data_IF_152545185182
#
_entry.id   IF_152545185182
#
_cell.length_a   1.000
_cell.length_b   1.000
_cell.length_c   1.000
_cell.angle_alpha   90.00
_cell.angle_beta   90.00
_cell.angle_gamma   90.00
#
_symmetry.space_group_name_H-M   'P 1'
#
loop_
_entity.id
_entity.type
_entity.pdbx_description
1 polymer ?
#
# COMPACT_ATOMS: atom_id res chain seq x y z
N UNK A 1 -14.97 -17.23 12.72
CA UNK A 1 -14.49 -15.70 13.39
C UNK A 1 -14.45 -14.96 12.48
N UNK A 2 -15.05 -13.65 12.35
CA UNK A 2 -16.28 -12.86 11.59
C UNK A 2 -15.15 -11.63 11.21
N UNK A 3 -14.80 -11.09 10.25
CA UNK A 3 -14.01 -9.34 10.48
C UNK A 3 -14.92 -8.63 10.75
N UNK A 4 -14.26 -7.36 10.81
CA UNK A 4 -15.57 -6.12 11.68
C UNK A 4 -14.62 -5.04 10.81
N UNK A 5 -15.50 -4.29 10.12
CA UNK A 5 -14.83 -2.76 9.89
C UNK A 5 -15.57 -1.64 10.75
N UNK A 6 -14.49 -0.97 11.85
CA UNK A 6 -15.52 0.15 12.32
C UNK A 6 -14.84 1.11 11.74
N UNK A 7 -16.38 1.88 11.49
CA UNK A 7 -15.89 3.00 10.86
C UNK A 7 -16.51 4.56 11.61
N UNK A 8 -16.08 5.06 11.62
CA UNK A 8 -16.22 6.49 12.06
C UNK A 8 -17.14 7.44 11.06
N UNK A 9 -17.78 7.85 12.04
CA UNK A 9 -18.94 8.92 10.91
C UNK A 9 -18.34 9.79 10.45
N UNK A 10 -17.90 11.01 11.15
CA UNK A 10 -17.63 12.58 11.07
C UNK A 10 -16.61 12.41 10.43
N UNK A 11 -15.72 12.99 9.29
CA UNK A 11 -14.48 13.41 8.86
C UNK A 11 -14.25 11.73 8.07
N UNK A 12 -15.14 10.57 8.19
CA UNK A 12 -14.97 9.34 7.61
C UNK A 12 -16.07 9.06 6.08
N UNK A 13 -17.16 9.32 6.85
CA UNK A 13 -18.39 8.70 5.63
C UNK A 13 -18.68 9.95 5.27
N UNK A 14 -19.01 11.09 6.18
CA UNK A 14 -19.39 12.83 5.90
C UNK A 14 -18.20 13.73 6.28
N UNK A 15 -18.10 14.63 5.72
CA UNK A 15 -17.30 15.71 5.69
C UNK A 15 -17.92 16.18 7.52
N UNK A 16 -16.31 16.17 8.13
CA UNK A 16 -16.66 16.92 9.62
C UNK A 16 -16.63 18.95 8.92
N UNK A 17 -17.62 19.72 9.94
CA UNK A 17 -17.42 20.95 9.39
C UNK A 17 -16.95 21.57 10.26
N UNK A 18 -16.11 22.73 10.48
CA UNK A 18 -15.49 23.62 11.66
C UNK A 18 -15.93 23.73 12.73
N UNK A 19 -17.25 23.04 13.26
CA UNK A 19 -18.38 23.49 14.44
C UNK A 19 -18.24 21.71 14.78
N UNK A 20 -18.06 21.05 14.10
CA UNK A 20 -17.55 19.05 14.22
C UNK A 20 -18.93 18.93 14.77
N UNK A 21 -20.42 19.81 14.22
CA UNK A 21 -21.24 19.35 14.79
C UNK A 21 -22.41 19.17 13.28
N UNK A 22 -22.52 17.85 12.86
CA UNK A 22 -23.69 17.72 11.51
C UNK A 22 -24.86 17.42 12.37
N UNK A 23 -25.49 18.90 12.76
CA UNK A 23 -26.62 19.04 13.34
C UNK A 23 -27.91 19.41 11.83
N UNK A 24 -27.50 19.70 11.05
CA UNK A 24 -28.61 20.30 9.81
C UNK A 24 -28.01 19.71 8.72
N UNK A 25 -29.04 19.51 7.67
CA UNK A 25 -28.62 19.37 6.41
C UNK A 25 -28.02 20.01 5.31
N UNK A 26 -27.97 21.43 5.81
CA UNK A 26 -26.87 22.18 5.06
C UNK A 26 -25.43 21.81 5.62
N UNK A 27 -25.14 21.41 6.55
CA UNK A 27 -23.89 20.69 6.48
C UNK A 27 -23.60 19.76 6.11
N UNK A 28 -24.50 19.07 6.36
CA UNK A 28 -24.00 17.40 5.90
C UNK A 28 -23.68 17.32 4.25
N UNK A 29 -22.56 16.84 4.06
CA UNK A 29 -21.77 16.19 3.31
C UNK A 29 -21.13 15.38 2.87
N UNK A 30 -21.81 14.21 1.98
CA UNK A 30 -21.12 12.69 1.91
C UNK A 30 -19.10 13.16 2.21
N UNK A 31 -19.01 12.27 2.45
CA UNK A 31 -17.33 12.53 2.04
C UNK A 31 -16.98 11.33 0.62
N UNK A 32 -16.19 12.27 -0.64
CA UNK A 32 -16.04 11.93 -1.65
C UNK A 32 -16.09 10.17 -1.91
N UNK A 33 -16.99 9.77 -2.74
CA UNK A 33 -16.92 8.54 -3.32
C UNK A 33 -17.09 7.24 -2.02
N UNK A 34 -17.50 8.32 -0.68
CA UNK A 34 -17.69 7.12 0.40
C UNK A 34 -18.69 6.09 0.20
N UNK A 35 -19.62 6.60 -0.30
CA UNK A 35 -21.32 5.65 -0.70
C UNK A 35 -20.86 4.76 -1.68
N UNK A 36 -20.07 4.79 -2.67
CA UNK A 36 -20.13 4.31 -3.85
C UNK A 36 -18.68 3.05 -3.66
N UNK A 37 -17.82 3.38 -2.25
CA UNK A 37 -17.16 2.17 -2.61
C UNK A 37 -17.21 1.36 -1.22
N UNK A 38 -18.34 2.00 -0.19
CA UNK A 38 -18.61 1.17 0.85
C UNK A 38 -19.89 0.10 0.46
N UNK A 39 -20.43 0.65 -0.25
CA UNK A 39 -21.28 -0.15 -1.34
C UNK A 39 -20.90 -1.34 -2.09
N UNK A 40 -19.93 -0.85 -2.28
CA UNK A 40 -19.09 -2.07 -2.95
C UNK A 40 -18.28 -3.12 -2.02
N UNK A 41 -17.74 -2.51 -0.69
CA UNK A 41 -17.30 -3.07 0.04
C UNK A 41 -18.45 -4.22 0.96
N UNK A 42 -19.82 -3.77 1.00
CA UNK A 42 -20.89 -4.26 1.78
C UNK A 42 -20.65 -5.91 0.46
N UNK A 43 -21.25 -4.92 -0.70
CA UNK A 43 -21.20 -6.25 -1.41
C UNK A 43 -20.67 -7.18 -2.19
N UNK A 44 -19.38 -7.15 -1.61
CA UNK A 44 -18.62 -7.77 -2.34
C UNK A 44 -17.69 -8.46 -1.77
N UNK A 45 -17.29 -8.52 -0.15
CA UNK A 45 -16.38 -8.45 0.82
C UNK A 45 -17.15 -8.89 2.14
N UNK A 46 -16.70 -10.04 3.10
CA UNK A 46 -17.27 -10.59 3.83
C UNK A 46 -16.83 -9.88 5.15
N UNK A 47 -17.48 -8.57 5.47
CA UNK A 47 -17.42 -7.63 6.57
C UNK A 47 -18.50 -7.25 7.49
N UNK A 48 -18.41 -7.57 8.61
CA UNK A 48 -19.33 -7.22 9.51
C UNK A 48 -19.11 -5.49 9.06
N UNK A 49 -20.38 -4.23 9.00
CA UNK A 49 -19.89 -2.86 9.34
C UNK A 49 -20.82 -2.65 10.68
N UNK A 50 -19.90 -1.91 11.58
CA UNK A 50 -19.96 -0.81 12.78
C UNK A 50 -19.52 0.45 12.57
N UNK A 51 -21.02 1.42 12.56
CA UNK A 51 -20.32 2.54 13.31
C UNK A 51 -19.90 2.78 14.48
N UNK A 52 -19.03 3.32 14.55
CA UNK A 52 -18.28 4.09 15.82
C UNK A 52 -17.88 5.79 16.24
N UNK A 53 -18.29 6.23 16.95
CA UNK A 53 -18.67 7.62 16.65
C UNK A 53 -18.65 8.35 17.84
N UNK A 54 -18.17 9.89 18.30
CA UNK A 54 -17.72 10.20 18.99
C UNK A 54 -18.91 11.61 19.07
N UNK A 55 -20.05 11.94 19.90
CA UNK A 55 -20.86 12.88 19.61
C UNK A 55 -20.74 13.68 20.68
N UNK A 56 -20.25 14.91 20.87
CA UNK A 56 -19.78 15.56 22.02
C UNK A 56 -21.25 16.50 22.31
N UNK A 57 -21.66 16.11 23.63
CA UNK A 57 -22.96 16.35 24.28
C UNK A 57 -23.85 15.81 23.79
N UNK A 58 -23.99 14.63 22.83
CA UNK A 58 -25.30 14.91 22.33
C UNK A 58 -26.34 14.79 23.50
N UNK A 59 -27.49 15.28 23.26
CA UNK A 59 -28.39 15.55 24.27
C UNK A 59 -28.56 16.56 25.37
N UNK A 60 -27.45 17.39 24.96
CA UNK A 60 -27.67 18.36 25.92
C UNK A 60 -27.99 19.94 24.77
N UNK A 61 -27.91 20.83 25.68
CA UNK A 61 -28.27 22.23 24.53
C UNK A 61 -27.22 22.69 23.92
N UNK A 62 -25.88 21.98 23.88
CA UNK A 62 -25.04 22.46 22.86
C UNK A 62 -24.88 21.14 21.46
N UNK A 63 -25.82 20.46 21.58
CA UNK A 63 -26.33 19.09 20.89
C UNK A 63 -27.25 18.58 20.69
N UNK A 64 -28.63 19.13 20.92
CA UNK A 64 -29.73 18.39 20.90
C UNK A 64 -30.06 17.63 19.98
N UNK A 65 -31.05 16.65 20.24
CA UNK A 65 -30.64 15.26 19.58
C UNK A 65 -32.09 15.22 18.71
N UNK A 66 -32.93 16.54 18.63
CA UNK A 66 -33.92 17.22 18.05
C UNK A 66 -33.02 17.65 16.09
N UNK A 67 -31.97 17.62 16.59
CA UNK A 67 -30.85 18.13 14.86
C UNK A 67 -30.32 16.87 14.89
N UNK A 68 -29.66 16.07 15.57
CA UNK A 68 -28.64 14.98 15.43
C UNK A 68 -29.32 14.33 14.43
N UNK A 69 -30.57 13.71 15.25
CA UNK A 69 -30.96 12.25 14.97
C UNK A 69 -32.05 12.59 13.25
N UNK A 70 -32.46 13.59 12.44
CA UNK A 70 -32.91 13.83 11.20
C UNK A 70 -31.61 13.19 10.34
N UNK A 71 -30.87 13.80 10.88
CA UNK A 71 -29.56 13.96 10.03
C UNK A 71 -28.73 12.93 9.97
N UNK A 72 -28.73 12.22 10.72
CA UNK A 72 -27.83 11.13 10.99
C UNK A 72 -28.60 9.84 10.41
N UNK A 73 -30.10 9.73 10.46
CA UNK A 73 -31.06 8.52 9.67
C UNK A 73 -31.12 8.74 8.85
N UNK A 74 -31.34 10.37 8.06
CA UNK A 74 -31.25 10.62 6.25
C UNK A 74 -29.61 10.05 5.81
N UNK A 75 -28.49 9.86 6.83
CA UNK A 75 -27.04 9.52 6.45
C UNK A 75 -27.58 7.65 6.39
N UNK A 76 -27.70 7.41 6.95
CA UNK A 76 -28.02 5.69 7.08
C UNK A 76 -29.04 5.31 6.26
N UNK A 77 -30.35 5.91 5.85
CA UNK A 77 -31.20 5.62 4.91
C UNK A 77 -30.24 5.93 3.76
N UNK A 78 -29.69 6.72 2.99
CA UNK A 78 -28.99 6.70 1.59
C UNK A 78 -28.09 5.70 1.75
N UNK A 79 -27.16 5.34 2.94
CA UNK A 79 -25.97 4.34 2.57
C UNK A 79 -27.14 2.99 2.64
N UNK A 80 -28.01 3.22 3.14
CA UNK A 80 -28.96 1.89 3.09
C UNK A 80 -29.42 1.48 1.94
N UNK A 81 -29.90 2.34 0.97
CA UNK A 81 -30.23 2.64 -0.35
C UNK A 81 -29.62 2.08 -1.41
N UNK A 82 -27.95 2.46 -0.57
CA UNK A 82 -26.87 1.71 -1.94
C UNK A 82 -26.58 0.29 -1.04
N UNK A 83 -27.04 -0.42 -0.31
CA UNK A 83 -26.70 -1.62 0.12
C UNK A 83 -26.09 -2.14 1.78
N UNK A 84 -25.73 -0.30 1.78
CA UNK A 84 -24.83 -0.62 3.30
C UNK A 84 -25.56 -0.84 4.42
N UNK A 85 -25.81 -2.08 5.29
CA UNK A 85 -26.58 -1.95 5.95
C UNK A 85 -25.39 -1.86 7.33
N UNK A 86 -25.40 -1.19 8.41
CA UNK A 86 -24.45 -0.97 9.53
C UNK A 86 -25.28 -1.94 10.58
N UNK A 87 -24.46 -3.38 10.87
CA UNK A 87 -25.03 -4.44 12.10
C UNK A 87 -24.82 -3.65 13.43
N UNK A 88 -24.34 -2.51 13.79
CA UNK A 88 -24.75 -2.07 15.11
C UNK A 88 -23.98 -0.15 14.89
N UNK A 89 -24.34 0.36 15.61
CA UNK A 89 -24.39 1.70 15.33
C UNK A 89 -24.03 1.84 17.39
N UNK A 90 -22.64 2.99 17.40
CA UNK A 90 -21.91 2.68 19.06
C UNK A 90 -21.68 4.19 18.78
N UNK A 91 -22.81 5.13 19.70
CA UNK A 91 -22.78 6.70 19.58
C UNK A 91 -22.43 7.15 21.29
N UNK A 92 -21.27 6.94 21.70
CA UNK A 92 -20.59 8.05 22.82
C UNK A 92 -21.06 9.33 22.94
N UNK A 93 -21.54 9.73 23.64
CA UNK A 93 -22.32 11.16 24.03
C UNK A 93 -21.48 11.94 25.18
N UNK A 94 -20.25 11.81 25.55
CA UNK A 94 -19.47 12.14 26.51
C UNK A 94 -18.68 13.22 25.65
N UNK A 95 -18.44 14.33 26.60
CA UNK A 95 -16.99 15.45 25.86
C UNK A 95 -15.94 14.71 26.17
N UNK A 96 -14.83 15.40 25.10
CA UNK A 96 -13.59 14.89 25.43
C UNK A 96 -13.00 14.87 26.62
N UNK A 97 -13.07 16.20 27.37
CA UNK A 97 -12.59 16.75 28.99
C UNK A 97 -12.99 15.27 29.88
N UNK A 98 -13.96 14.88 29.67
CA UNK A 98 -14.39 13.67 29.95
C UNK A 98 -13.75 12.31 30.77
N UNK A 99 -12.96 12.38 29.58
CA UNK A 99 -12.10 11.23 29.47
C UNK A 99 -12.76 9.44 30.30
N UNK A 100 -14.34 9.88 29.45
CA UNK A 100 -14.48 8.34 30.01
C UNK A 100 -14.14 7.21 28.87
N UNK A 101 -14.69 6.34 29.65
CA UNK A 101 -13.67 4.88 29.07
C UNK A 101 -14.49 4.32 27.95
N UNK A 102 -16.00 4.76 27.53
CA UNK A 102 -16.92 4.97 26.71
C UNK A 102 -16.43 5.47 25.08
N UNK A 103 -15.74 6.41 25.32
CA UNK A 103 -15.50 7.34 24.40
C UNK A 103 -14.11 6.95 23.47
N UNK A 104 -14.02 6.67 22.54
CA UNK A 104 -12.66 6.80 21.35
C UNK A 104 -11.50 7.02 22.29
N UNK A 105 -10.69 7.01 22.19
CA UNK A 105 -10.56 5.78 21.88
C UNK A 105 -10.10 4.42 22.62
N UNK A 106 -11.11 4.79 23.87
CA UNK A 106 -11.80 4.01 24.57
C UNK A 106 -12.12 2.67 24.06
N UNK A 107 -12.58 1.52 24.54
CA UNK A 107 -13.01 0.27 24.31
C UNK A 107 -14.57 -0.17 24.83
N UNK A 108 -14.72 0.47 26.10
CA UNK A 108 -15.99 -0.08 26.65
C UNK A 108 -17.20 -0.25 26.17
N UNK A 109 -17.59 0.30 25.13
CA UNK A 109 -18.97 -0.06 24.38
C UNK A 109 -18.72 -1.10 23.76
N UNK A 110 -17.29 -1.32 23.29
CA UNK A 110 -16.37 -2.56 22.22
C UNK A 110 -16.52 -3.89 23.40
N UNK A 111 -17.04 -4.01 24.46
CA UNK A 111 -16.39 -5.19 24.79
C UNK A 111 -16.81 -6.55 24.36
N UNK A 112 -17.98 -6.32 23.43
CA UNK A 112 -18.47 -7.72 22.75
C UNK A 112 -17.26 -8.48 21.37
N UNK A 113 -16.78 -7.00 20.78
CA UNK A 113 -16.17 -7.40 19.94
C UNK A 113 -14.86 -8.16 20.42
N UNK A 114 -14.01 -7.41 21.89
CA UNK A 114 -13.17 -8.55 22.43
C UNK A 114 -13.24 -9.79 22.88
N UNK A 115 -14.24 -10.11 23.31
CA UNK A 115 -14.59 -11.25 23.79
C UNK A 115 -15.49 -12.09 23.11
N UNK A 116 -16.57 -11.86 21.83
CA UNK A 116 -16.48 -12.54 21.09
C UNK A 116 -15.78 -13.30 19.95
N UNK A 117 -16.35 -14.21 18.99
CA UNK A 117 -15.75 -14.75 17.96
C UNK A 117 -15.48 -14.22 16.18
N UNK A 118 -14.62 -12.96 16.88
CA UNK A 118 -14.10 -11.83 15.77
C UNK A 118 -12.55 -12.30 15.39
N UNK A 119 -12.00 -12.08 14.40
CA UNK A 119 -11.16 -12.20 13.42
C UNK A 119 -10.52 -10.75 13.64
N UNK A 120 -9.87 -10.23 14.97
CA UNK A 120 -9.33 -8.89 15.01
C UNK A 120 -8.12 -8.51 14.33
N UNK A 121 -7.44 -9.30 14.43
CA UNK A 121 -6.47 -9.41 13.63
C UNK A 121 -6.64 -8.88 11.86
N UNK A 122 -7.53 -9.60 11.25
CA UNK A 122 -7.81 -8.86 10.16
C UNK A 122 -9.48 -8.04 9.96
N UNK A 123 -9.36 -7.90 11.04
CA UNK A 123 -10.34 -6.79 10.96
C UNK A 123 -10.17 -4.96 11.57
N UNK A 124 -10.27 -3.61 10.82
CA UNK A 124 -10.23 -2.66 10.15
C UNK A 124 -10.80 -1.57 11.43
N UNK A 125 -9.85 -0.33 12.05
CA UNK A 125 -10.40 0.53 11.73
C UNK A 125 -10.68 1.80 11.08
N UNK A 126 -11.29 2.30 10.65
CA UNK A 126 -11.44 3.45 9.22
C UNK A 126 -12.07 4.43 10.32
N UNK A 127 -10.95 5.64 10.15
CA UNK A 127 -11.45 6.95 10.40
C UNK A 127 -10.32 8.22 10.64
N UNK A 128 -10.52 9.25 10.40
CA UNK A 128 -9.59 10.42 9.86
C UNK A 128 -8.65 11.12 11.30
N UNK A 129 -8.95 10.70 12.26
CA UNK A 129 -8.59 11.36 14.05
C UNK A 129 -7.83 10.12 14.41
N UNK A 130 -6.51 10.50 15.11
CA UNK A 130 -5.41 9.63 15.60
C UNK A 130 -6.28 8.65 16.99
N UNK A 131 -7.13 9.67 17.24
CA UNK A 131 -8.23 8.60 18.26
C UNK A 131 -8.90 7.17 18.04
N UNK A 132 -8.69 7.12 16.38
CA UNK A 132 -9.48 5.92 15.88
C UNK A 132 -8.15 4.74 15.33
N UNK A 133 -7.05 5.68 15.30
CA UNK A 133 -5.72 5.03 15.16
C UNK A 133 -5.33 3.74 16.33
N UNK A 134 -5.61 4.91 17.58
CA UNK A 134 -5.51 4.21 18.94
C UNK A 134 -6.61 3.64 19.37
N UNK A 135 -7.72 3.96 18.91
CA UNK A 135 -9.11 2.60 18.94
C UNK A 135 -8.37 1.80 18.39
N UNK A 136 -8.25 1.60 17.09
CA UNK A 136 -7.43 0.33 16.52
C UNK A 136 -6.07 -0.61 17.14
N UNK A 137 -5.68 0.09 17.71
CA UNK A 137 -4.71 -0.42 19.02
C UNK A 137 -5.25 -0.99 19.96
N UNK A 138 -6.20 -0.72 20.53
CA UNK A 138 -7.06 -1.10 21.72
C UNK A 138 -7.63 -1.97 21.54
N UNK A 139 -8.11 -2.31 20.47
CA UNK A 139 -8.64 -3.44 20.02
C UNK A 139 -7.94 -4.86 18.93
N UNK A 140 -7.06 -4.25 19.51
CA UNK A 140 -5.65 -5.08 18.00
C UNK A 140 -5.76 -5.66 16.61
N UNK A 141 -6.81 -4.53 16.34
CA UNK A 141 -7.26 -4.27 14.78
C UNK A 141 -5.83 -3.71 14.19
N UNK A 142 -6.23 -3.23 12.81
CA UNK A 142 -5.68 -2.44 12.04
C UNK A 142 -5.91 -1.08 11.74
N UNK A 143 -5.20 -0.15 11.79
CA UNK A 143 -5.86 0.96 11.56
C UNK A 143 -6.30 1.66 9.89
N UNK A 144 -7.02 2.16 9.29
CA UNK A 144 -6.85 2.79 8.07
C UNK A 144 -7.16 4.50 8.26
N UNK A 145 -5.97 5.53 7.81
CA UNK A 145 -5.85 6.26 8.32
C UNK A 145 -6.57 7.08 7.31
N UNK A 146 -7.73 7.96 7.60
CA UNK A 146 -8.21 8.82 6.06
C UNK A 146 -7.61 10.23 6.59
N UNK A 147 -6.06 10.88 6.54
CA UNK A 147 -5.48 11.95 6.90
C UNK A 147 -5.90 12.90 5.86
N UNK A 148 -6.40 13.79 6.15
CA UNK A 148 -7.05 15.38 5.80
C UNK A 148 -6.35 16.36 5.83
N UNK A 149 -6.20 16.47 7.29
CA UNK A 149 -5.15 17.33 8.27
C UNK A 149 -5.01 16.99 9.52
N UNK A 150 -3.36 17.56 9.40
CA UNK A 150 -2.33 17.20 10.89
C UNK A 150 -2.59 17.98 11.58
N UNK A 151 -3.69 18.68 12.11
CA UNK A 151 -3.84 19.57 12.71
C UNK A 151 -5.06 18.76 13.73
N UNK A 152 -5.91 18.68 12.77
CA UNK A 152 -7.20 18.18 13.87
C UNK A 152 -6.86 17.14 14.80
N UNK A 153 -7.26 17.16 16.11
CA UNK A 153 -7.25 16.69 17.26
C UNK A 153 -5.92 16.72 17.70
N UNK A 154 -5.20 17.76 17.73
CA UNK A 154 -4.04 18.19 18.63
C UNK A 154 -3.89 18.59 19.85
N UNK A 155 -5.25 19.06 20.35
CA UNK A 155 -5.31 19.24 21.86
C UNK A 155 -5.75 17.77 22.68
N UNK A 156 -5.90 16.36 21.98
CA UNK A 156 -6.19 15.17 22.24
C UNK A 156 -4.61 14.66 23.33
N UNK A 157 -3.84 14.58 23.94
CA UNK A 157 -2.97 13.55 24.45
C UNK A 157 -2.92 12.31 24.49
N UNK A 158 -2.63 12.44 22.73
CA UNK A 158 -2.49 11.15 22.09
C UNK A 158 -1.10 10.66 22.43
N UNK A 159 -0.82 9.24 21.87
CA UNK A 159 0.49 8.66 21.30
C UNK A 159 0.76 9.08 20.34
N UNK A 160 2.15 9.23 20.03
CA UNK A 160 2.93 10.55 19.19
C UNK A 160 2.27 9.36 17.62
N UNK A 161 1.73 10.22 16.76
CA UNK A 161 2.05 9.53 15.26
C UNK A 161 3.04 8.46 14.94
N UNK A 162 4.40 8.67 15.36
CA UNK A 162 5.62 8.19 14.90
C UNK A 162 5.50 6.61 15.90
N UNK A 163 4.75 6.64 17.09
CA UNK A 163 4.78 5.43 17.35
C UNK A 163 3.25 4.53 16.99
N UNK A 164 2.52 5.05 15.90
CA UNK A 164 1.47 4.42 15.87
C UNK A 164 1.61 3.90 14.11
N UNK A 165 2.92 4.19 13.55
CA UNK A 165 3.14 3.51 12.20
C UNK A 165 3.02 1.62 12.27
N UNK A 166 3.16 1.27 12.92
CA UNK A 166 2.98 0.06 13.07
C UNK A 166 1.51 -0.47 12.54
N UNK A 167 0.53 0.30 13.24
CA UNK A 167 -0.77 -0.16 13.07
C UNK A 167 -1.50 0.21 12.31
N UNK A 168 -1.04 1.55 11.67
CA UNK A 168 -1.68 2.30 10.51
C UNK A 168 -0.83 1.42 9.27
N UNK A 169 -1.93 0.70 8.64
CA UNK A 169 -1.94 0.13 7.70
C UNK A 169 -2.07 0.61 5.92
N UNK A 170 -2.33 1.77 5.99
CA UNK A 170 -2.42 2.49 4.94
C UNK A 170 -3.35 4.01 5.26
N UNK A 171 -2.42 5.05 5.26
CA UNK A 171 -3.19 6.34 5.25
C UNK A 171 -3.43 6.87 3.54
N UNK A 172 -4.29 7.19 3.65
CA UNK A 172 -4.85 8.04 2.49
C UNK A 172 -5.87 9.09 2.57
N UNK A 173 -6.12 9.73 1.55
CA UNK A 173 -7.70 10.78 1.64
C UNK A 173 -8.38 10.29 1.04
N UNK A 174 -8.97 8.85 0.08
CA UNK A 174 -9.54 8.30 -0.92
C UNK A 174 -10.19 7.58 -0.53
N UNK A 175 -11.47 7.12 -0.83
CA UNK A 175 -11.87 5.68 -0.51
C UNK A 175 -11.74 4.69 -1.16
N UNK A 176 -11.53 4.94 -2.66
CA UNK A 176 -11.02 3.92 -3.37
C UNK A 176 -9.50 3.13 -2.93
N UNK A 177 -8.78 4.01 -2.21
CA UNK A 177 -7.38 3.46 -1.71
C UNK A 177 -7.60 2.22 -0.65
N UNK A 178 -8.75 2.27 0.35
CA UNK A 178 -9.51 1.71 1.31
C UNK A 178 -10.29 0.22 0.70
N UNK A 179 -11.15 0.58 -0.29
CA UNK A 179 -11.76 -0.34 -1.18
C UNK A 179 -10.50 -1.45 -2.01
N UNK A 180 -9.47 -0.84 -2.36
CA UNK A 180 -8.38 -1.74 -2.92
C UNK A 180 -7.49 -2.43 -2.20
N UNK A 181 -7.16 -1.77 -0.44
CA UNK A 181 -6.65 -2.52 0.52
C UNK A 181 -7.24 -3.86 0.70
N UNK A 182 -8.92 -3.18 0.89
CA UNK A 182 -9.79 -4.82 1.61
C UNK A 182 -9.85 -5.68 0.71
N UNK A 183 -9.95 -4.99 -0.74
CA UNK A 183 -10.28 -5.74 -1.74
C UNK A 183 -8.82 -7.03 -1.81
N UNK A 184 -7.71 -6.27 -2.30
CA UNK A 184 -6.67 -6.83 -3.09
C UNK A 184 -5.63 -7.38 -2.11
N UNK A 185 -5.19 -6.56 -0.96
CA UNK A 185 -4.31 -6.23 0.14
C UNK A 185 -3.49 -5.54 -0.07
N UNK A 186 -2.28 -5.44 1.00
CA UNK A 186 -1.09 -4.73 0.49
C UNK A 186 -0.03 -5.45 0.01
N UNK A 187 0.83 -5.07 -0.64
CA UNK A 187 2.16 -5.03 -1.48
C UNK A 187 3.34 -4.71 -0.89
N UNK A 188 3.32 -4.70 0.46
CA UNK A 188 4.39 -4.09 0.92
C UNK A 188 5.26 -5.43 1.82
N UNK A 189 7.01 -5.74 1.08
CA UNK A 189 7.50 -6.98 1.54
C UNK A 189 9.01 -6.52 2.11
N UNK A 190 8.94 -6.69 3.37
CA UNK A 190 10.23 -6.80 3.83
C UNK A 190 11.21 -8.31 3.79
N UNK A 191 12.23 -8.50 2.92
CA UNK A 191 12.98 -9.53 2.53
C UNK A 191 14.10 -9.21 2.52
N UNK A 192 15.06 -10.87 3.62
CA UNK A 192 16.53 -10.03 3.92
C UNK A 192 16.76 -11.65 3.39
N UNK A 193 18.36 -11.65 3.08
CA UNK A 193 18.77 -12.70 2.08
C UNK A 193 20.67 -12.39 2.64
N UNK A 194 21.44 -13.37 3.68
CA UNK A 194 22.53 -13.45 3.99
C UNK A 194 22.85 -14.35 4.01
N UNK A 195 24.24 -14.29 3.15
CA UNK A 195 25.48 -15.39 3.29
C UNK A 195 26.63 -15.34 4.03
N UNK A 196 27.89 -15.76 3.34
CA UNK A 196 28.69 -15.33 4.23
C UNK A 196 29.71 -14.48 3.56
N UNK A 197 29.03 -14.21 2.22
CA UNK A 197 29.77 -12.89 1.17
C UNK A 197 29.04 -11.78 1.16
N UNK A 198 27.36 -12.04 1.29
CA UNK A 198 26.63 -10.29 1.44
C UNK A 198 25.56 -10.58 2.36
N UNK A 199 25.22 -9.56 3.19
CA UNK A 199 24.07 -9.20 3.85
C UNK A 199 22.87 -8.04 3.09
N UNK A 200 22.34 -9.08 3.04
CA UNK A 200 20.97 -8.04 1.97
C UNK A 200 19.42 -7.46 2.06
N UNK A 201 19.06 -6.43 2.68
CA UNK A 201 17.74 -6.27 2.76
C UNK A 201 17.40 -5.11 1.91
N UNK A 202 15.56 -5.78 1.83
CA UNK A 202 15.01 -5.43 0.65
C UNK A 202 13.96 -4.93 1.00
N UNK A 203 13.12 -3.39 0.97
CA UNK A 203 11.90 -3.25 1.55
C UNK A 203 11.04 -2.96 0.10
N UNK A 204 9.86 -3.29 -0.59
CA UNK A 204 9.38 -3.06 -1.60
C UNK A 204 8.12 -3.02 -1.19
N UNK A 205 7.64 -1.76 -1.82
CA UNK A 205 6.10 -1.73 -2.06
C UNK A 205 5.56 -1.46 -3.53
N UNK A 206 5.59 -2.49 -3.85
CA UNK A 206 4.95 -2.55 -5.13
C UNK A 206 3.71 -1.14 -5.58
N UNK A 207 2.68 -0.66 -4.86
CA UNK A 207 2.04 -0.33 -4.98
C UNK A 207 2.64 1.31 -4.69
N UNK A 208 3.70 1.62 -4.75
CA UNK A 208 4.51 2.62 -4.00
C UNK A 208 4.17 4.04 -5.29
N UNK A 209 5.00 4.80 -4.87
CA UNK A 209 5.07 6.09 -5.55
C UNK A 209 6.48 6.69 -6.51
N UNK A 210 7.22 5.72 -5.92
CA UNK A 210 9.02 5.83 -6.67
C UNK A 210 9.63 6.44 -5.71
N UNK A 211 9.53 6.15 -4.82
CA UNK A 211 11.09 6.53 -3.36
C UNK A 211 11.80 5.68 -3.43
N UNK A 212 13.17 6.12 -3.52
CA UNK A 212 14.16 4.86 -3.16
C UNK A 212 15.04 5.46 -2.27
N UNK A 213 15.34 4.57 -1.49
CA UNK A 213 16.63 4.68 -0.87
C UNK A 213 17.68 3.59 -1.18
N UNK A 214 18.57 3.70 -1.34
CA UNK A 214 19.49 2.71 -2.21
C UNK A 214 21.31 3.04 -1.60
N UNK A 215 21.65 1.86 -1.25
CA UNK A 215 22.78 1.84 -0.59
C UNK A 215 23.67 0.38 -0.82
N UNK A 216 24.25 0.35 -2.03
CA UNK A 216 24.83 -0.94 -2.40
C UNK A 216 26.91 -1.17 -2.09
N UNK A 217 27.27 -0.24 -1.44
CA UNK A 217 28.35 0.58 -1.91
C UNK A 217 28.93 0.46 -3.25
N UNK A 218 28.08 0.64 -4.83
CA UNK A 218 28.54 0.69 -5.30
C UNK A 218 27.52 1.66 -6.68
N UNK A 219 28.29 3.06 -6.33
CA UNK A 219 27.15 4.41 -7.15
C UNK A 219 26.78 4.34 -8.42
N UNK A 220 27.39 3.57 -8.87
CA UNK A 220 26.32 3.66 -10.28
C UNK A 220 25.72 2.64 -10.38
N UNK A 221 25.14 0.94 -9.44
CA UNK A 221 24.07 0.77 -9.28
C UNK A 221 23.31 1.10 -8.39
N UNK A 222 23.80 1.97 -7.42
CA UNK A 222 22.83 2.83 -6.73
C UNK A 222 21.66 3.23 -7.42
N UNK A 223 22.40 4.21 -8.56
CA UNK A 223 22.02 5.06 -9.82
C UNK A 223 20.68 4.21 -10.59
N UNK A 224 21.23 3.02 -10.77
CA UNK A 224 20.41 2.21 -12.03
C UNK A 224 18.94 1.57 -11.13
N UNK A 225 19.17 0.99 -10.10
CA UNK A 225 18.30 0.73 -8.73
C UNK A 225 17.22 1.60 -8.29
N UNK A 226 17.96 2.75 -8.31
CA UNK A 226 16.63 4.40 -8.31
C UNK A 226 16.28 4.26 -9.44
N UNK A 227 16.26 4.19 -11.09
CA UNK A 227 15.55 3.69 -12.23
C UNK A 227 14.10 2.52 -11.85
N UNK A 228 14.55 1.88 -11.23
CA UNK A 228 13.68 1.05 -11.34
C UNK A 228 12.65 1.10 -10.58
N UNK A 229 12.73 2.16 -9.27
CA UNK A 229 11.30 2.60 -8.15
C UNK A 229 10.72 3.69 -8.77
N UNK A 230 11.81 4.89 -9.35
CA UNK A 230 11.20 5.88 -9.87
C UNK A 230 10.70 5.75 -11.13
N UNK A 231 10.57 4.80 -11.75
CA UNK A 231 10.32 4.72 -13.28
C UNK A 231 8.82 3.50 -12.81
N UNK A 232 8.96 2.67 -12.12
CA UNK A 232 7.98 1.61 -11.86
C UNK A 232 7.05 1.95 -11.00
N UNK A 233 6.84 3.37 -10.14
CA UNK A 233 6.58 3.94 -9.17
C UNK A 233 6.12 2.70 -8.09
N UNK A 234 7.61 1.87 -7.59
CA UNK A 234 7.17 1.15 -6.32
C UNK A 234 8.26 2.01 -5.97
N UNK A 235 8.03 1.86 -3.99
CA UNK A 235 9.18 2.27 -3.06
C UNK A 235 9.92 1.11 -3.27
N UNK A 236 11.23 1.37 -2.73
CA UNK A 236 12.19 0.47 -2.81
C UNK A 236 13.22 0.94 -2.05
N UNK A 237 13.66 -0.23 -0.84
CA UNK A 237 15.16 0.20 0.01
C UNK A 237 15.68 -1.00 -0.24
N UNK A 238 16.72 -0.64 -0.75
CA UNK A 238 18.10 -1.57 -0.90
C UNK A 238 19.08 -1.06 0.07
N UNK A 239 19.62 -2.11 1.31
CA UNK A 239 20.41 -1.84 2.15
C UNK A 239 21.52 -3.29 1.63
N UNK A 240 22.70 -2.99 0.83
CA UNK A 240 23.67 -4.00 0.84
C UNK A 240 24.90 -4.13 1.75
N UNK A 241 25.54 -5.31 2.51
CA UNK A 241 27.12 -5.23 2.62
C UNK A 241 27.42 -6.51 1.96
N UNK A 242 28.33 -6.23 1.25
CA UNK A 242 28.97 -7.51 0.44
C UNK A 242 30.41 -7.25 0.78
N UNK A 243 31.18 -8.12 0.06
CA UNK A 243 32.62 -8.55 0.16
C UNK A 243 33.25 -7.76 -1.63
N UNK A 244 33.04 -6.09 -1.55
CA UNK A 244 33.78 -5.31 -2.11
C UNK A 244 35.42 -5.65 -2.39
N UNK A 245 35.63 -5.94 -1.32
CA UNK A 245 37.18 -6.16 -1.64
C UNK A 245 37.64 -7.25 -2.13
N UNK A 246 36.91 -7.88 -2.68
CA UNK A 246 37.53 -9.52 -3.55
C UNK A 246 36.92 -8.85 -4.96
N UNK A 247 35.36 -8.73 -5.34
CA UNK A 247 35.34 -8.10 -6.84
C UNK A 247 33.79 -7.59 -6.03
N UNK A 248 33.16 -6.79 -7.12
CA UNK A 248 31.60 -6.75 -7.37
C UNK A 248 30.56 -7.53 -7.10
N UNK A 249 30.89 -8.97 -7.65
CA UNK A 249 30.47 -9.64 -8.32
C UNK A 249 29.33 -10.09 -7.18
N UNK A 250 29.47 -10.90 -6.24
CA UNK A 250 28.72 -11.39 -5.16
C UNK A 250 27.36 -10.61 -4.50
N UNK A 251 28.00 -8.98 -4.71
CA UNK A 251 27.14 -7.64 -4.31
C UNK A 251 25.91 -7.59 -5.72
N UNK A 252 25.95 -7.59 -6.26
CA UNK A 252 25.64 -7.37 -7.73
C UNK A 252 24.80 -8.51 -7.58
N UNK A 253 25.03 -9.74 -8.02
CA UNK A 253 24.07 -10.85 -8.39
C UNK A 253 23.02 -10.89 -6.97
N UNK A 254 23.76 -10.99 -5.75
CA UNK A 254 22.96 -11.31 -4.40
C UNK A 254 22.15 -10.03 -4.51
N UNK A 255 21.87 -9.10 -4.96
CA UNK A 255 21.27 -7.84 -4.88
C UNK A 255 20.08 -7.98 -5.98
N UNK A 256 20.62 -8.57 -7.39
CA UNK A 256 19.52 -9.14 -8.25
C UNK A 256 18.60 -10.51 -7.70
N UNK A 257 19.32 -10.95 -6.73
CA UNK A 257 18.50 -12.56 -6.12
C UNK A 257 17.58 -12.23 -5.12
N UNK A 258 17.92 -11.26 -4.26
CA UNK A 258 17.33 -10.54 -3.54
C UNK A 258 15.81 -9.70 -3.82
N UNK A 259 16.20 -8.90 -4.59
CA UNK A 259 15.30 -8.29 -5.16
C UNK A 259 14.19 -9.06 -6.14
N UNK A 260 14.45 -10.17 -6.75
CA UNK A 260 13.53 -10.75 -7.50
C UNK A 260 12.90 -11.33 -6.57
N UNK A 261 13.68 -12.19 -5.53
CA UNK A 261 12.68 -12.99 -4.36
C UNK A 261 11.27 -12.31 -3.79
N UNK A 262 12.01 -10.67 -3.58
CA UNK A 262 10.92 -9.57 -2.96
C UNK A 262 9.79 -9.36 -4.09
N UNK A 263 10.01 -9.17 -5.34
CA UNK A 263 8.86 -8.96 -6.48
C UNK A 263 8.31 -10.50 -6.12
N UNK A 264 8.58 -11.93 -6.41
CA UNK A 264 8.01 -12.73 -6.37
C UNK A 264 7.38 -12.78 -4.97
N UNK A 265 7.63 -12.49 -3.92
CA UNK A 265 6.56 -12.10 -2.67
C UNK A 265 5.34 -11.05 -3.12
N UNK A 266 6.06 -10.49 -3.30
CA UNK A 266 5.02 -9.42 -3.86
C UNK A 266 3.90 -9.40 -4.61
N UNK A 267 4.58 -9.90 -5.71
CA UNK A 267 3.37 -10.72 -6.37
C UNK A 267 2.12 -11.56 -6.15
N UNK A 268 2.68 -12.71 -5.38
CA UNK A 268 1.60 -13.94 -4.76
C UNK A 268 0.98 -14.26 -5.43
N UNK A 269 0.11 -14.69 -5.77
CA UNK A 269 -1.12 -15.38 -6.75
C UNK A 269 -1.28 -14.56 -7.75
N UNK A 270 -1.01 -13.42 -8.12
CA UNK A 270 -1.10 -12.47 -9.48
C UNK A 270 -1.97 -12.51 -10.09
N UNK A 271 -3.38 -12.66 -9.00
CA UNK A 271 -4.40 -12.09 -9.45
C UNK A 271 -4.65 -10.57 -9.68
N UNK A 272 -5.04 -10.31 -11.06
CA UNK A 272 -5.46 -8.83 -11.66
C UNK A 272 -4.22 -8.46 -12.06
N UNK A 273 -3.12 -8.76 -12.43
CA UNK A 273 -2.16 -8.28 -12.91
C UNK A 273 -2.12 -7.66 -14.77
N UNK A 274 -1.64 -7.07 -15.36
CA UNK A 274 -1.25 -6.99 -16.78
C UNK A 274 -0.62 -7.86 -17.20
N UNK A 275 0.87 -8.19 -16.79
CA UNK A 275 1.49 -8.95 -16.86
C UNK A 275 3.01 -8.70 -17.77
N UNK A 276 2.52 -8.01 -18.69
CA UNK A 276 3.37 -7.72 -20.05
C UNK A 276 4.02 -6.30 -20.22
N UNK A 277 5.69 -6.50 -21.18
CA UNK A 277 6.46 -5.40 -21.06
C UNK A 277 6.67 -4.02 -22.04
N UNK A 278 7.33 -3.38 -21.96
CA UNK A 278 7.69 -2.11 -22.36
C UNK A 278 8.76 -1.46 -23.44
N UNK A 279 9.07 -0.45 -24.29
CA UNK A 279 9.81 0.39 -25.11
C UNK A 279 10.16 1.24 -24.86
N UNK A 280 11.91 1.85 -24.51
CA UNK A 280 11.90 2.89 -24.61
C UNK A 280 13.20 3.68 -25.77
N UNK A 281 12.52 4.58 -26.16
CA UNK A 281 14.59 5.43 -27.01
C UNK A 281 14.71 6.27 -25.68
N UNK A 282 15.94 6.77 -25.68
CA UNK A 282 16.44 7.41 -24.69
C UNK A 282 17.88 7.66 -25.95
N UNK A 283 18.03 9.33 -26.21
CA UNK A 283 19.11 9.68 -26.56
C UNK A 283 19.73 8.48 -27.97
N UNK A 284 20.98 8.21 -28.02
CA UNK A 284 21.35 7.45 -29.32
C UNK A 284 21.02 6.09 -28.83
N UNK A 285 19.81 5.47 -28.04
CA UNK A 285 19.90 4.03 -27.75
C UNK A 285 18.19 4.19 -27.67
N UNK A 286 18.08 2.79 -28.24
CA UNK A 286 16.52 2.10 -28.34
C UNK A 286 16.91 0.72 -27.17
N UNK A 287 16.13 0.87 -26.30
CA UNK A 287 15.78 -0.36 -25.26
C UNK A 287 14.25 -0.81 -25.11
N UNK A 288 14.59 -2.41 -25.42
CA UNK A 288 13.29 -3.06 -25.14
C UNK A 288 13.02 -4.15 -24.04
N UNK A 289 11.93 -4.39 -23.54
CA UNK A 289 11.81 -4.84 -22.41
C UNK A 289 10.80 -5.47 -22.01
N UNK A 290 10.25 -6.37 -22.58
CA UNK A 290 9.59 -7.49 -22.51
C UNK A 290 9.40 -8.16 -20.84
N UNK A 291 8.60 -8.41 -20.36
CA UNK A 291 8.16 -9.27 -18.85
C UNK A 291 7.19 -10.09 -18.76
N UNK A 292 7.46 -11.07 -18.36
CA UNK A 292 6.23 -12.02 -18.19
C UNK A 292 6.33 -12.34 -16.51
N UNK A 293 5.41 -12.28 -15.72
CA UNK A 293 5.78 -12.53 -14.64
C UNK A 293 4.69 -14.00 -14.54
N UNK A 294 4.66 -14.58 -15.56
CA UNK A 294 4.40 -16.57 -15.78
C UNK A 294 4.80 -17.50 -14.94
N UNK A 295 5.47 -17.34 -13.72
CA UNK A 295 5.90 -18.73 -13.06
C UNK A 295 7.64 -19.27 -13.57
N UNK A 296 8.12 -18.99 -14.31
CA UNK A 296 9.09 -19.58 -15.17
C UNK A 296 9.82 -18.82 -15.49
N UNK A 297 11.36 -18.96 -14.97
CA UNK A 297 12.42 -18.08 -15.12
C UNK A 297 12.77 -18.88 -16.71
N UNK A 298 12.93 -17.37 -17.24
CA UNK A 298 14.07 -17.40 -18.53
C UNK A 298 14.90 -15.86 -19.04
N UNK A 299 16.06 -15.94 -19.51
CA UNK A 299 16.40 -14.23 -20.02
C UNK A 299 16.82 -14.78 -21.69
N UNK A 300 16.62 -13.91 -21.92
CA UNK A 300 16.88 -13.51 -23.42
C UNK A 300 17.22 -12.41 -23.39
N UNK A 301 18.54 -11.82 -23.80
CA UNK A 301 19.68 -10.94 -24.02
C UNK A 301 20.31 -10.70 -24.94
N UNK A 302 19.96 -9.23 -25.71
CA UNK A 302 20.70 -8.88 -26.53
C UNK A 302 21.00 -7.25 -26.89
N UNK A 303 21.78 -7.11 -26.10
CA UNK A 303 22.47 -6.19 -25.50
C UNK A 303 24.07 -6.80 -25.34
N UNK A 304 25.30 -5.54 -26.50
CA UNK A 304 26.50 -6.01 -26.65
C UNK A 304 27.17 -4.57 -25.85
N UNK A 305 28.29 -4.61 -25.00
CA UNK A 305 28.83 -3.52 -24.21
C UNK A 305 30.18 -3.50 -24.88
N UNK A 306 31.02 -2.28 -25.04
CA UNK A 306 32.69 -2.14 -25.75
C UNK A 306 33.27 -2.20 -24.21
N UNK A 307 32.85 -1.29 -23.60
CA UNK A 307 33.79 -0.93 -22.13
C UNK A 307 33.38 -1.76 -21.56
N UNK A 308 34.68 -2.02 -20.47
CA UNK A 308 34.89 -3.12 -19.68
C UNK A 308 33.75 -2.40 -18.09
N UNK A 309 33.84 -1.39 -18.24
CA UNK A 309 33.25 -0.52 -16.74
C UNK A 309 32.57 0.89 -17.28
N UNK A 310 31.25 0.86 -16.45
CA UNK A 310 30.77 2.26 -16.58
C UNK A 310 30.63 2.08 -14.78
N UNK A 311 31.39 3.47 -14.88
CA UNK A 311 31.62 3.66 -13.44
C UNK A 311 31.95 3.15 -12.10
N UNK A 312 31.65 2.22 -11.46
CA UNK A 312 31.99 0.82 -10.45
C UNK A 312 31.62 0.08 -10.64
N UNK A 313 30.54 -0.38 -12.19
CA UNK A 313 29.92 -1.48 -12.38
C UNK A 313 30.97 -2.57 -13.56
N UNK A 314 31.51 -3.54 -13.61
CA UNK A 314 31.63 -3.93 -15.04
C UNK A 314 30.30 -4.27 -16.33
N UNK A 315 30.24 -4.28 -17.07
CA UNK A 315 29.58 -4.41 -18.37
C UNK A 315 28.86 -5.52 -18.13
N UNK A 316 29.78 -6.89 -17.83
CA UNK A 316 29.22 -8.06 -17.60
C UNK A 316 28.25 -8.22 -16.72
N UNK A 317 28.04 -7.76 -15.62
CA UNK A 317 27.66 -7.91 -14.34
C UNK A 317 25.73 -7.44 -14.46
N UNK A 318 25.92 -6.78 -15.73
CA UNK A 318 24.00 -6.22 -16.19
C UNK A 318 23.30 -7.09 -16.39
N UNK A 319 24.19 -8.50 -17.44
CA UNK A 319 23.30 -9.63 -17.52
C UNK A 319 23.42 -10.81 -16.55
N UNK A 320 24.37 -10.92 -15.48
CA UNK A 320 24.20 -11.50 -14.28
C UNK A 320 22.63 -10.70 -13.63
N UNK A 321 23.11 -9.42 -13.06
CA UNK A 321 21.92 -8.65 -12.26
C UNK A 321 20.26 -9.12 -12.87
N UNK A 322 20.26 -9.41 -14.08
CA UNK A 322 18.55 -9.41 -14.91
C UNK A 322 18.41 -11.06 -14.91
N UNK A 323 19.43 -11.73 -15.28
CA UNK A 323 19.83 -13.03 -14.74
C UNK A 323 18.98 -13.77 -13.61
N UNK A 324 20.16 -13.07 -12.69
CA UNK A 324 19.48 -13.33 -11.25
C UNK A 324 18.33 -13.23 -10.53
N UNK A 325 17.83 -11.78 -11.34
CA UNK A 325 16.12 -11.42 -10.87
C UNK A 325 15.68 -12.16 -12.01
N UNK A 326 15.58 -12.62 -12.79
CA UNK A 326 14.52 -13.22 -13.81
C UNK A 326 14.48 -14.68 -13.13
N UNK A 327 15.61 -15.57 -12.81
CA UNK A 327 15.44 -16.79 -11.74
C UNK A 327 14.73 -16.55 -10.46
N UNK A 328 15.34 -15.92 -9.58
CA UNK A 328 14.31 -15.40 -8.89
C UNK A 328 12.93 -15.28 -8.55
N UNK A 329 12.48 -14.30 -9.37
CA UNK A 329 11.25 -13.46 -9.21
C UNK A 329 10.50 -14.46 -10.40
N UNK A 330 11.19 -15.88 -10.82
CA UNK A 330 10.52 -16.47 -11.76
C UNK A 330 9.77 -15.97 -12.95
N UNK A 331 10.13 -14.65 -13.91
CA UNK A 331 9.58 -14.27 -14.78
C UNK A 331 10.43 -14.37 -15.72
N UNK A 332 9.85 -14.52 -17.80
CA UNK A 332 10.58 -14.38 -18.67
C UNK A 332 11.08 -13.42 -18.74
N UNK A 333 12.04 -12.93 -19.11
CA UNK A 333 12.64 -11.41 -19.40
C UNK A 333 13.49 -11.57 -20.77
N UNK A 334 13.24 -10.53 -21.63
CA UNK A 334 13.74 -10.31 -22.83
C UNK A 334 14.18 -8.73 -22.93
N UNK A 335 15.52 -8.60 -22.97
CA UNK A 335 15.95 -7.41 -22.70
C UNK A 335 16.70 -7.23 -24.42
N UNK A 336 16.65 -6.00 -25.07
CA UNK A 336 17.14 -5.76 -26.21
C UNK A 336 17.45 -4.41 -25.78
N UNK A 337 18.99 -3.89 -26.73
CA UNK A 337 19.55 -2.86 -26.60
C UNK A 337 20.45 -2.01 -27.55
N UNK A 338 19.89 -0.71 -28.47
CA UNK A 338 21.03 -0.87 -29.46
C UNK A 338 21.60 0.90 -29.28
N UNK A 339 22.58 1.13 -29.39
CA UNK A 339 23.33 2.76 -28.83
C UNK A 339 24.67 2.61 -28.82
N UNK A 340 25.47 3.50 -29.10
CA UNK A 340 26.73 3.86 -29.10
C UNK A 340 27.40 4.26 -27.49
N UNK A 341 26.50 4.86 -27.11
CA UNK A 341 26.61 5.33 -25.54
C UNK A 341 26.27 4.24 -24.41
N UNK A 342 27.94 3.52 -23.64
CA UNK A 342 26.86 2.43 -23.00
C UNK A 342 26.42 2.54 -21.53
N UNK A 343 26.27 4.03 -21.20
CA UNK A 343 25.92 4.54 -19.75
C UNK A 343 24.37 4.27 -20.45
N UNK A 344 24.02 5.21 -21.79
CA UNK A 344 22.77 5.52 -22.14
C UNK A 344 22.40 4.33 -22.31
N UNK A 345 22.70 2.73 -22.41
CA UNK A 345 22.32 1.80 -23.90
C UNK A 345 21.54 1.17 -21.90
N UNK A 346 22.51 1.18 -20.70
CA UNK A 346 22.27 0.61 -19.31
C UNK A 346 21.16 1.45 -18.58
N UNK A 347 21.14 2.78 -18.62
CA UNK A 347 20.23 3.75 -17.95
C UNK A 347 18.87 3.56 -18.88
N UNK A 348 18.82 2.93 -20.23
CA UNK A 348 17.76 2.98 -21.07
C UNK A 348 17.49 1.71 -20.54
N UNK A 349 18.16 0.58 -20.38
CA UNK A 349 17.26 -1.03 -19.97
C UNK A 349 16.49 -0.68 -18.83
N UNK A 350 17.14 -0.12 -17.78
CA UNK A 350 17.17 0.05 -16.34
C UNK A 350 15.17 0.81 -16.12
N UNK A 351 15.22 1.74 -16.91
CA UNK A 351 14.21 2.66 -17.41
C UNK A 351 12.81 1.66 -17.86
N UNK A 352 13.45 1.01 -19.03
CA UNK A 352 12.61 0.26 -20.15
C UNK A 352 11.58 -0.90 -18.86
N UNK A 353 12.87 -1.39 -18.53
CA UNK A 353 13.06 -2.75 -17.76
C UNK A 353 11.41 -2.18 -15.85
N UNK A 354 11.79 -1.10 -15.33
CA UNK A 354 11.59 -0.36 -14.81
C UNK A 354 9.55 -0.57 -15.11
N UNK A 355 9.64 0.41 -16.54
CA UNK A 355 8.37 0.46 -17.29
C UNK A 355 7.43 -0.36 -17.31
N UNK A 356 8.13 -1.27 -17.75
CA UNK A 356 7.89 -2.64 -17.93
C UNK A 356 6.75 -3.94 -16.53
N UNK A 357 7.80 -3.73 -15.83
CA UNK A 357 7.79 -4.08 -14.14
C UNK A 357 6.34 -3.09 -13.80
N UNK A 358 6.49 -1.34 -14.23
CA UNK A 358 5.01 -1.29 -13.51
C UNK A 358 4.09 -1.35 -14.28
N UNK A 359 4.22 -1.99 -15.85
CA UNK A 359 2.70 -1.85 -16.39
C UNK A 359 2.24 -3.32 -15.82
N UNK A 360 3.41 -4.57 -16.10
CA UNK A 360 2.83 -5.88 -15.44
C UNK A 360 2.58 -6.32 -14.19
N UNK A 361 2.64 -5.35 -13.46
CA UNK A 361 2.27 -5.63 -11.86
C UNK A 361 1.22 -4.66 -11.43
N UNK A 362 1.04 -3.55 -12.29
CA UNK A 362 -0.24 -2.73 -12.35
C UNK A 362 -1.66 -4.24 -11.92
N UNK A 363 -2.53 -3.67 -10.67
CA UNK A 363 -3.67 -4.95 -9.99
C UNK A 363 -4.58 -3.50 -10.15
N UNK A 364 -5.67 -4.67 -10.89
CA UNK A 364 -7.03 -4.12 -11.06
C UNK A 364 -7.95 -4.64 -9.94
N UNK A 365 -8.47 -3.84 -9.00
CA UNK A 365 -9.42 -4.65 -7.72
C UNK A 365 -10.63 -4.84 -8.57
N UNK A 366 -11.20 -4.32 -9.66
CA UNK A 366 -12.62 -4.51 -9.55
C UNK A 366 -12.52 -5.54 -10.77
N UNK A 367 -11.41 -6.09 -11.15
CA UNK A 367 -10.88 -7.16 -12.10
C UNK A 367 -9.99 -8.44 -11.29
N UNK A 368 -10.06 -8.60 -10.69
CA UNK A 368 -9.57 -10.12 -9.91
C UNK A 368 -9.48 -11.24 -10.73
N UNK A 369 -9.32 -11.09 -11.68
CA UNK A 369 -8.96 -12.39 -12.42
C UNK A 369 -7.43 -13.10 -12.47
N UNK A 370 -7.23 -14.34 -12.35
CA UNK A 370 -6.12 -14.71 -13.00
C UNK A 370 -5.85 -14.50 -14.49
N UNK A 371 -4.91 -14.28 -14.95
CA UNK A 371 -4.42 -13.53 -16.35
C UNK A 371 -3.71 -14.92 -16.82
N UNK A 372 -4.43 -16.71 -16.86
CA UNK A 372 -3.93 -17.44 -17.27
C UNK A 372 -5.15 -18.14 -17.79
N UNK A 373 -5.07 -18.77 -18.39
CA UNK A 373 -5.93 -20.09 -19.23
C UNK A 373 -5.65 -21.05 -18.69
N UNK A 374 -4.69 -21.52 -18.05
CA UNK A 374 -4.30 -22.76 -17.32
C UNK A 374 -5.11 -23.03 -15.88
N UNK A 375 -5.73 -21.63 -15.74
CA UNK A 375 -6.05 -21.47 -14.30
C UNK A 375 -4.92 -21.69 -13.06
N UNK A 376 -3.44 -21.42 -13.24
CA UNK A 376 -2.22 -21.37 -12.56
C UNK A 376 -1.14 -20.66 -13.33
N UNK A 377 -0.53 -19.81 -12.23
CA UNK A 377 0.65 -19.26 -12.54
C UNK A 377 1.70 -19.41 -11.36
#
# INVERSE_FOLDING_TARGET
>A
MKKVLFIDRDGTLNIEPDDEQVDSFAKLKFYPRSIYYLSKIASEMDYELVMVTNQDGLGTPSNPEENFWPIHNFMLDTFAGEGVNFSEIIIDKTFAKDNAPTRKPGTALLTKYLSGDYDLKNSYVIGDRLNDVVLAKNLGAKAIFLRQNDALGSTEALDKHETLLDIIILETQKWEDIYNLLKAGSRKINHVRKTNETDITINLDLDGTGKAKIETGLNFFDHMLDQIARHGSVNLEVIAKGDLHIDEHHTIEDTGIALGEAFAKGLGNKLGIERYGFCLPMDDCLAQVAIDFGGRNWIVWDAEFKREKVGDMPTEMFYHFFKSFSDASKCNLNIKAEGDNEHHKIEAIFKAFAKAIKMAIKRDAEKMVLPSTKGLL
#
